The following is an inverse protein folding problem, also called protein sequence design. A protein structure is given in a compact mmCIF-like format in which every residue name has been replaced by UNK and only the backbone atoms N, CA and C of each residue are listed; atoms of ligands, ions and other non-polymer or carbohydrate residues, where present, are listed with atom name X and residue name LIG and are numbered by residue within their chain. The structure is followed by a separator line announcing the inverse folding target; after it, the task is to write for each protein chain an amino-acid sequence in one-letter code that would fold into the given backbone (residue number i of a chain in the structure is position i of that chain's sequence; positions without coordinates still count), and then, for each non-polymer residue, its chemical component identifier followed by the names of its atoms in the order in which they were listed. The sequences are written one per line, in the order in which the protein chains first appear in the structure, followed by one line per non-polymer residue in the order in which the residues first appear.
data_IF_392903712550
#
_entry.id   IF_392903712550
#
_cell.length_a   1.000
_cell.length_b   1.000
_cell.length_c   1.000
_cell.angle_alpha   90.00
_cell.angle_beta   90.00
_cell.angle_gamma   90.00
#
_symmetry.space_group_name_H-M   'P 1'
#
loop_
_entity.id
_entity.type
_entity.pdbx_description
1 polymer ?
#
# COMPACT_ATOMS: atom_id res chain seq x y z
N UNK A 1 -1.05 5.10 14.25
CA UNK A 1 -0.02 5.64 13.64
C UNK A 1 1.19 5.37 13.09
N UNK A 2 1.24 6.23 11.81
CA UNK A 2 2.11 5.28 10.87
C UNK A 2 3.90 5.83 11.39
N UNK A 3 4.37 4.67 11.32
CA UNK A 3 5.82 4.92 11.62
C UNK A 3 6.46 5.25 10.49
N UNK A 4 6.93 6.80 10.75
CA UNK A 4 7.45 7.39 10.08
C UNK A 4 8.66 6.93 9.38
N UNK A 5 9.51 5.97 9.98
CA UNK A 5 10.38 5.57 9.61
C UNK A 5 10.04 3.90 8.38
N UNK A 6 9.01 3.31 8.08
CA UNK A 6 8.12 2.70 7.31
C UNK A 6 7.31 3.71 6.23
N UNK A 7 6.69 4.84 6.48
CA UNK A 7 6.39 5.50 5.37
C UNK A 7 6.53 5.50 4.41
N UNK A 8 5.69 5.13 3.62
CA UNK A 8 5.86 5.31 2.37
C UNK A 8 4.94 6.10 1.57
N UNK A 9 4.94 6.69 -0.32
CA UNK A 9 3.86 6.79 -0.93
C UNK A 9 2.43 5.62 -1.58
N UNK A 10 3.00 4.42 -0.74
CA UNK A 10 1.90 3.46 -1.12
C UNK A 10 1.06 3.47 0.44
N UNK A 11 1.30 3.90 1.19
CA UNK A 11 0.72 3.98 2.17
C UNK A 11 -0.26 4.82 2.08
N UNK A 12 0.18 6.44 1.40
CA UNK A 12 -0.39 7.66 1.15
C UNK A 12 -1.48 7.13 0.00
N UNK A 13 -1.33 6.17 -0.40
CA UNK A 13 -1.98 5.52 -1.81
C UNK A 13 -2.97 4.36 -1.22
N UNK A 14 -2.90 3.37 -0.37
CA UNK A 14 -3.41 2.46 0.35
C UNK A 14 -4.04 2.74 1.75
N UNK A 15 -4.79 3.29 1.95
CA UNK A 15 -5.16 3.41 3.39
C UNK A 15 -5.98 2.32 3.71
N UNK A 16 -6.37 2.14 4.88
CA UNK A 16 -7.20 1.47 5.93
C UNK A 16 -8.01 2.48 6.77
N UNK A 17 -9.21 2.58 6.93
CA UNK A 17 -10.13 3.38 7.85
C UNK A 17 -11.25 1.98 8.53
N UNK A 18 -11.09 2.38 9.88
CA UNK A 18 -11.55 1.52 10.81
C UNK A 18 -12.87 1.93 10.90
N UNK A 19 -14.17 0.88 10.81
CA UNK A 19 -15.49 1.59 10.45
C UNK A 19 -16.51 0.78 11.61
N UNK A 20 -17.81 1.21 11.64
CA UNK A 20 -18.38 0.68 12.48
C UNK A 20 -18.76 -0.75 11.64
N UNK A 21 -18.84 -0.76 10.50
CA UNK A 21 -19.39 -1.96 9.58
C UNK A 21 -18.20 -2.85 9.13
N UNK A 22 -16.28 -2.72 9.75
CA UNK A 22 -15.65 -3.10 9.65
C UNK A 22 -14.60 -2.44 9.02
N UNK A 23 -13.70 -2.91 8.40
CA UNK A 23 -12.45 -2.20 8.19
C UNK A 23 -12.90 -2.02 6.36
N UNK A 24 -12.40 -0.77 5.88
CA UNK A 24 -12.71 0.13 4.81
C UNK A 24 -11.21 0.55 4.33
N UNK A 25 -11.26 -0.46 2.72
CA UNK A 25 -9.90 -0.09 2.44
C UNK A 25 -9.81 1.10 1.41
N UNK A 26 -9.40 2.07 0.93
CA UNK A 26 -9.01 3.30 -0.20
C UNK A 26 -8.15 3.06 -1.10
N UNK A 27 -8.06 3.11 -1.96
CA UNK A 27 -7.12 3.17 -2.72
C UNK A 27 -6.88 4.46 -3.85
N UNK A 28 -6.15 5.58 -3.40
CA UNK A 28 -5.91 6.90 -3.77
C UNK A 28 -4.34 6.88 -4.48
N UNK A 29 -5.09 7.33 -6.00
CA UNK A 29 -3.83 7.76 -6.94
C UNK A 29 -3.65 8.54 -8.18
N UNK A 30 -3.45 9.78 -8.49
CA UNK A 30 -3.21 9.90 -9.80
C UNK A 30 -4.59 10.75 -9.73
N UNK A 31 -5.14 11.54 -8.82
CA UNK A 31 -6.68 12.41 -8.92
C UNK A 31 -7.48 11.09 -8.84
N UNK A 32 -7.64 9.90 -8.87
CA UNK A 32 -8.51 8.79 -8.37
C UNK A 32 -8.89 8.38 -7.11
N UNK A 33 -9.71 7.50 -7.26
CA UNK A 33 -10.29 7.21 -5.45
C UNK A 33 -11.04 6.21 -5.70
N UNK A 34 -10.96 5.26 -4.66
CA UNK A 34 -11.90 4.02 -4.83
C UNK A 34 -12.04 3.11 -3.48
N UNK A 35 -12.90 3.53 -2.87
CA UNK A 35 -13.12 2.69 -2.03
C UNK A 35 -13.95 1.68 -2.04
N UNK A 36 -13.16 0.49 -1.23
CA UNK A 36 -13.52 -1.05 -1.28
C UNK A 36 -13.89 -1.78 0.05
N UNK A 37 -14.10 -2.73 0.26
CA UNK A 37 -14.60 -4.01 1.41
C UNK A 37 -13.29 -4.70 1.50
N UNK A 38 -12.73 -4.74 1.12
CA UNK A 38 -11.52 -5.47 0.93
C UNK A 38 -10.27 -5.08 0.60
N UNK A 39 -9.40 -5.49 1.16
CA UNK A 39 -7.66 -5.12 0.99
C UNK A 39 -6.96 -5.74 -0.83
N UNK A 40 -7.84 -6.88 -1.02
CA UNK A 40 -7.08 -7.51 -2.47
C UNK A 40 -7.98 -6.30 -2.91
N UNK A 41 -8.85 -5.77 -2.94
CA UNK A 41 -9.58 -5.67 -4.26
C UNK A 41 -8.98 -4.27 -4.06
N UNK A 42 -8.49 -3.53 -2.98
CA UNK A 42 -7.73 -1.60 -2.71
C UNK A 42 -6.70 -2.50 -3.61
N UNK A 43 -5.89 -3.26 -3.19
CA UNK A 43 -4.76 -3.30 -3.94
C UNK A 43 -4.75 -3.23 -5.62
N UNK A 44 -5.94 -4.29 -5.81
CA UNK A 44 -5.80 -4.34 -7.55
C UNK A 44 -6.48 -3.18 -8.18
N UNK A 45 -7.18 -2.33 -7.26
CA UNK A 45 -7.52 -1.25 -7.84
C UNK A 45 -6.42 0.50 -8.13
N UNK A 46 -5.51 -0.14 -7.06
CA UNK A 46 -4.63 0.42 -6.51
C UNK A 46 -3.48 0.27 -7.97
N UNK A 47 -3.03 -0.97 -8.28
CA UNK A 47 -2.65 -1.03 -9.87
C UNK A 47 -3.56 -1.06 -10.74
N UNK A 48 -4.54 -1.01 -11.13
CA UNK A 48 -5.45 -0.30 -12.27
C UNK A 48 -4.80 1.19 -12.20
N UNK A 49 -4.95 1.86 -11.56
CA UNK A 49 -4.66 3.81 -11.46
C UNK A 49 -3.17 3.85 -11.72
N UNK A 50 -2.47 3.08 -11.41
CA UNK A 50 -1.05 3.13 -11.71
C UNK A 50 -0.93 2.59 -13.36
N UNK A 51 -1.50 1.52 -13.58
CA UNK A 51 -1.07 1.36 -15.24
C UNK A 51 -1.76 1.82 -16.08
N UNK A 52 -3.13 2.25 -15.59
CA UNK A 52 -3.54 3.07 -16.13
C UNK A 52 -3.38 4.48 -16.96
N UNK A 53 -2.49 4.87 -15.50
CA UNK A 53 -2.03 6.01 -15.83
C UNK A 53 -0.44 6.35 -16.65
N UNK A 54 0.20 5.10 -16.26
CA UNK A 54 1.16 4.74 -16.97
C UNK A 54 1.24 4.38 -18.60
N UNK A 55 -0.11 3.52 -19.13
CA UNK A 55 -0.68 4.09 -20.20
C UNK A 55 -0.95 5.17 -20.91
N UNK A 56 -1.96 5.61 -20.42
CA UNK A 56 -2.09 7.03 -20.88
C UNK A 56 -0.97 7.62 -21.30
N UNK A 57 0.32 8.03 -20.14
CA UNK A 57 1.45 8.60 -20.83
C UNK A 57 2.16 8.08 -21.39
N UNK A 58 2.45 7.18 -21.97
CA UNK A 58 3.44 6.06 -22.86
C UNK A 58 2.42 6.15 -24.51
N UNK A 59 1.08 6.44 -24.60
CA UNK A 59 0.47 6.30 -25.79
C UNK A 59 -0.34 4.92 -26.03
N UNK A 60 -0.20 3.96 -25.16
CA UNK A 60 -0.59 2.67 -25.66
C UNK A 60 -1.85 2.77 -25.02
N UNK A 61 -2.70 1.91 -26.45
CA UNK A 61 -3.75 1.66 -25.99
C UNK A 61 -4.24 0.32 -24.88
N UNK A 62 -4.92 0.98 -23.93
CA UNK A 62 -5.72 0.07 -23.13
C UNK A 62 -6.53 -1.09 -23.52
N UNK A 63 -7.38 -0.65 -24.13
CA UNK A 63 -8.63 -1.48 -24.89
C UNK A 63 -8.45 -1.92 -26.43
N UNK A 64 -8.96 -2.61 -27.05
CA UNK A 64 -9.58 -2.88 -27.88
C UNK A 64 -10.36 -1.68 -28.56
N UNK A 65 -10.74 -1.05 -29.58
CA UNK A 65 -12.01 -0.38 -30.01
C UNK A 65 -13.14 -1.45 -29.74
N UNK A 66 -14.66 -0.59 -29.64
CA UNK A 66 -15.12 -1.33 -29.16
C UNK A 66 -15.84 -1.07 -30.62
N UNK A 67 -16.47 -2.78 -30.76
CA UNK A 67 -17.30 -2.99 -31.27
C UNK A 67 -18.69 -3.45 -31.41
N UNK A 68 -19.80 -3.12 -32.31
CA UNK A 68 -21.02 -3.14 -32.67
C UNK A 68 -21.12 -4.55 -33.05
N UNK A 69 -21.48 -5.26 -31.71
CA UNK A 69 -21.92 -6.87 -32.03
C UNK A 69 -23.98 -6.57 -32.46
N UNK A 70 -23.07 -7.06 -33.58
CA UNK A 70 -24.77 -7.13 -34.40
C UNK A 70 -25.26 -8.97 -33.91
N UNK A 71 -27.00 -8.88 -33.93
CA UNK A 71 -27.59 -10.12 -33.29
C UNK A 71 -27.46 -10.06 -35.11
N UNK A 72 -27.50 -12.29 -35.01
CA UNK A 72 -27.60 -12.14 -36.69
C UNK A 72 -29.08 -12.59 -37.17
N UNK A 73 -30.26 -12.51 -36.04
CA UNK A 73 -31.74 -12.83 -36.29
C UNK A 73 -32.71 -11.66 -36.02
N UNK A 74 -32.03 -10.78 -35.24
CA UNK A 74 -32.74 -9.55 -34.70
C UNK A 74 -32.32 -8.17 -34.21
N UNK A 75 -32.45 -7.67 -35.59
CA UNK A 75 -31.34 -6.00 -35.31
C UNK A 75 -31.60 -5.37 -34.41
N UNK A 76 -32.64 -5.41 -33.46
CA UNK A 76 -33.08 -4.29 -32.39
C UNK A 76 -32.18 -4.65 -30.91
N UNK A 77 -31.67 -6.27 -31.23
CA UNK A 77 -30.64 -6.76 -29.78
C UNK A 77 -28.60 -6.15 -30.44
N UNK A 78 -29.19 -5.73 -31.29
CA UNK A 78 -27.48 -5.30 -31.74
C UNK A 78 -27.16 -4.29 -30.85
N UNK A 79 -26.49 -4.22 -30.63
CA UNK A 79 -25.28 -3.33 -29.53
C UNK A 79 -23.89 -3.54 -29.46
N UNK A 80 -23.20 -1.88 -28.84
CA UNK A 80 -22.10 -1.71 -28.89
C UNK A 80 -21.43 -2.15 -27.49
N UNK A 81 -20.90 -3.24 -27.58
CA UNK A 81 -19.49 -3.70 -26.59
C UNK A 81 -18.53 -3.24 -26.48
N UNK A 82 -18.35 -2.95 -25.20
CA UNK A 82 -17.00 -1.92 -24.75
C UNK A 82 -15.70 -3.13 -25.28
N UNK A 83 -15.20 -3.02 -25.91
CA UNK A 83 -13.29 -3.68 -26.72
C UNK A 83 -12.96 -3.93 -25.12
N UNK A 84 -12.20 -5.61 -25.92
CA UNK A 84 -11.48 -6.00 -24.51
C UNK A 84 -10.52 -5.45 -23.93
N UNK A 85 -9.62 -5.60 -22.89
CA UNK A 85 -8.69 -5.21 -22.41
C UNK A 85 -7.58 -6.08 -23.27
N UNK A 86 -6.60 -5.15 -23.94
CA UNK A 86 -5.17 -5.81 -24.83
C UNK A 86 -4.49 -6.57 -23.48
N UNK A 87 -3.77 -7.47 -24.01
CA UNK A 87 -3.02 -8.38 -23.53
C UNK A 87 -1.88 -7.83 -22.58
N UNK A 88 -1.25 -6.76 -23.24
CA UNK A 88 -0.07 -5.69 -23.14
C UNK A 88 -0.76 -5.46 -21.35
N UNK A 89 -1.91 -4.70 -21.81
CA UNK A 89 -2.48 -3.97 -20.32
C UNK A 89 -2.46 -4.72 -19.44
N UNK A 90 -3.31 -6.28 -19.39
CA UNK A 90 -3.05 -6.95 -18.55
C UNK A 90 -2.02 -8.09 -18.00
N UNK A 91 -0.88 -8.08 -18.53
CA UNK A 91 0.46 -8.33 -18.43
C UNK A 91 0.85 -7.04 -17.53
N UNK A 92 0.89 -5.82 -17.97
CA UNK A 92 1.21 -4.66 -16.94
C UNK A 92 0.32 -4.83 -15.77
N UNK A 93 -0.77 -4.93 -15.86
CA UNK A 93 -1.46 -4.91 -14.75
C UNK A 93 -0.96 -6.09 -13.61
N UNK A 94 -1.26 -7.35 -13.93
CA UNK A 94 -0.62 -8.65 -12.99
C UNK A 94 0.77 -8.33 -12.97
N UNK A 95 1.34 -7.73 -13.51
CA UNK A 95 2.88 -7.49 -13.04
C UNK A 95 3.02 -5.93 -12.00
N UNK A 96 2.57 -5.51 -12.28
CA UNK A 96 1.83 -4.22 -10.87
C UNK A 96 1.58 -4.79 -9.71
N UNK A 97 0.69 -5.45 -9.87
CA UNK A 97 -0.37 -6.27 -8.94
C UNK A 97 1.02 -7.23 -7.94
N UNK A 98 1.40 -7.91 -8.48
CA UNK A 98 2.72 -8.68 -7.84
C UNK A 98 3.64 -7.97 -7.30
N UNK A 99 3.67 -6.82 -7.83
CA UNK A 99 5.10 -5.64 -7.29
C UNK A 99 4.40 -4.98 -5.74
N UNK A 100 3.58 -4.43 -6.07
CA UNK A 100 2.66 -4.29 -4.89
C UNK A 100 2.63 -5.15 -3.90
N UNK A 101 2.04 -6.29 -4.28
CA UNK A 101 1.81 -7.48 -2.68
C UNK A 101 3.72 -7.48 -2.37
N UNK A 102 4.47 -8.04 -3.05
CA UNK A 102 5.90 -7.70 -2.52
C UNK A 102 6.12 -6.91 -1.72
N UNK A 103 6.51 -5.88 -1.97
CA UNK A 103 6.72 -4.27 -1.81
C UNK A 103 6.00 -3.83 -0.04
N UNK A 104 4.51 -4.61 0.13
CA UNK A 104 3.92 -4.74 1.08
C UNK A 104 3.86 -5.88 2.46
N UNK A 105 4.24 -6.97 1.64
CA UNK A 105 4.87 -7.96 2.51
C UNK A 105 6.63 -7.61 3.20
N UNK A 106 7.23 -7.11 2.35
CA UNK A 106 8.73 -6.81 2.97
C UNK A 106 8.24 -5.69 3.68
N UNK A 107 7.38 -4.69 3.40
CA UNK A 107 6.89 -3.35 4.49
C UNK A 107 6.16 -4.51 6.10
N UNK A 108 5.68 -5.05 5.59
CA UNK A 108 5.50 -6.10 6.79
C UNK A 108 6.16 -6.33 7.86
N UNK A 109 7.55 -6.93 7.31
CA UNK A 109 8.35 -7.60 7.52
C UNK A 109 9.59 -6.98 8.08
N UNK A 110 9.86 -6.00 7.85
CA UNK A 110 10.69 -4.47 8.19
C UNK A 110 9.72 -4.13 9.40
N UNK A 111 8.01 -3.72 9.61
CA UNK A 111 7.62 -3.30 10.83
C UNK A 111 8.08 -4.71 11.91
N UNK A 112 7.42 -5.96 11.72
CA UNK A 112 7.82 -6.80 12.39
C UNK A 112 9.05 -7.13 13.10
N UNK A 113 10.07 -6.17 12.44
CA UNK A 113 11.45 -6.38 12.55
C UNK A 113 11.62 -4.94 13.62
N UNK A 114 11.18 -3.63 12.87
CA UNK A 114 11.15 -2.39 14.11
C UNK A 114 10.80 -2.42 15.67
N UNK A 115 9.31 -3.31 15.64
CA UNK A 115 8.58 -3.54 16.90
C UNK A 115 9.87 -4.77 17.75
N UNK A 116 10.01 -5.24 16.88
CA UNK A 116 10.74 -6.68 18.07
C UNK A 116 12.23 -5.76 18.66
N UNK A 117 12.97 -4.69 18.16
CA UNK A 117 13.80 -3.77 17.95
C UNK A 117 13.64 -2.86 18.79
N UNK A 118 12.71 -2.08 19.04
CA UNK A 118 12.09 -0.88 20.00
C UNK A 118 11.61 -1.86 21.26
N UNK A 119 11.22 -2.97 21.05
CA UNK A 119 11.00 -3.66 22.68
C UNK A 119 11.95 -3.92 23.18
N UNK A 120 13.35 -4.29 22.60
CA UNK A 120 14.66 -4.68 23.52
C UNK A 120 15.25 -3.26 23.74
N UNK A 121 15.13 -2.46 22.78
CA UNK A 121 15.82 -0.79 23.04
C UNK A 121 14.96 -0.05 24.36
N UNK A 122 13.85 -0.54 24.46
CA UNK A 122 12.80 -0.17 25.83
C UNK A 122 13.29 -0.83 26.91
N UNK A 123 13.56 -1.42 26.77
CA UNK A 123 14.01 -2.35 28.30
C UNK A 123 15.53 -2.14 28.44
N UNK A 124 16.37 -2.27 27.21
CA UNK A 124 17.60 -1.63 27.81
C UNK A 124 17.79 -0.16 27.94
N UNK A 125 17.12 0.47 28.04
CA UNK A 125 16.62 1.92 28.41
C UNK A 125 16.26 1.79 29.61
N UNK A 126 15.44 0.96 30.16
CA UNK A 126 15.07 1.14 31.56
C UNK A 126 16.06 0.11 32.37
N UNK A 127 16.64 -0.62 31.96
CA UNK A 127 17.32 -1.23 32.74
C UNK A 127 19.07 -0.11 32.76
N UNK A 128 19.32 0.60 31.99
CA UNK A 128 20.28 1.38 32.35
C UNK A 128 19.77 2.42 33.10
N UNK A 129 18.57 3.59 33.20
CA UNK A 129 18.05 4.03 34.17
C UNK A 129 17.83 3.61 35.67
N UNK A 130 18.00 2.25 35.37
CA UNK A 130 18.01 1.66 36.79
C UNK A 130 18.90 1.67 37.39
N UNK A 131 20.16 1.30 36.50
CA UNK A 131 20.83 0.90 36.77
C UNK A 131 22.04 2.47 37.58
N UNK A 132 21.79 3.60 36.50
CA UNK A 132 22.56 4.36 37.12
C UNK A 132 21.56 5.33 37.83
N UNK A 133 20.33 5.21 38.08
CA UNK A 133 19.76 5.46 39.45
C UNK A 133 20.24 5.02 40.69
N UNK A 134 20.95 3.75 40.51
CA UNK A 134 21.63 2.89 41.69
C UNK A 134 23.26 2.87 41.92
N UNK A 135 23.12 3.77 41.17
CA UNK A 135 25.36 3.93 41.35
C UNK A 135 25.77 4.49 42.56
N UNK A 136 26.37 4.25 42.87
CA UNK A 136 26.76 4.62 44.25
C UNK A 136 26.96 6.38 44.70
N UNK A 137 26.91 7.01 45.49
CA UNK A 137 27.33 8.17 45.71
C UNK A 137 28.85 8.97 45.62
N UNK A 138 29.39 8.45 45.58
CA UNK A 138 30.92 8.87 45.83
C UNK A 138 31.24 8.63 43.60
N UNK A 139 30.47 8.01 42.98
CA UNK A 139 30.70 7.84 41.74
C UNK A 139 29.71 8.77 40.73
N UNK A 140 28.75 9.32 41.52
CA UNK A 140 27.67 10.49 40.81
C UNK A 140 28.23 11.84 41.08
N UNK A 141 29.60 12.06 42.50
CA UNK A 141 29.52 13.37 42.90
C UNK A 141 30.99 13.81 41.78
N UNK A 142 31.60 12.34 41.78
CA UNK A 142 33.08 12.60 40.98
C UNK A 142 32.61 12.99 39.67
N UNK A 143 31.50 13.07 38.92
CA UNK A 143 31.13 13.09 37.42
C UNK A 143 30.48 14.71 37.68
N UNK A 144 30.23 15.02 38.95
CA UNK A 144 29.37 16.78 38.48
C UNK A 144 30.94 17.66 38.83
N UNK A 145 31.90 17.39 39.24
CA UNK A 145 32.89 18.21 39.63
C UNK A 145 34.38 18.09 37.99
N UNK A 146 33.51 17.65 37.33
CA UNK A 146 35.02 17.67 36.25
C UNK A 146 34.02 18.17 35.02
#
# INVERSE_FOLDING_TARGET
MIDNRTASAIDLALQKHHTPVGDLYVAIRHGRMKRCFSRGTAINWLAHFLTSHAFARSGFTQRHPDVQVVHPLKPELTHWQRGAVTIEYFNAHQRTVRRLRRILARKREMQKWCKKWDAMHDRYVKEREELQASKPAEVRNASQHA
#
